data_IF_222694117524
#
_entry.id   IF_222694117524
#
_cell.length_a   1.000
_cell.length_b   1.000
_cell.length_c   1.000
_cell.angle_alpha   90.00
_cell.angle_beta   90.00
_cell.angle_gamma   90.00
#
_symmetry.space_group_name_H-M   'P 1'
#
loop_
_entity.id
_entity.type
_entity.pdbx_description
1 polymer ?
#
# COMPACT_ATOMS: atom_id res chain seq x y z
N UNK A 1 -24.46 25.55 -8.00
CA UNK A 1 -23.75 24.14 -7.18
C UNK A 1 -22.86 24.00 -8.20
N UNK A 2 -21.70 24.93 -8.51
CA UNK A 2 -20.18 24.13 -8.78
C UNK A 2 -19.28 23.16 -8.51
N UNK A 3 -19.40 22.41 -9.42
CA UNK A 3 -18.57 21.30 -9.59
C UNK A 3 -17.34 21.61 -9.85
N UNK A 4 -16.54 22.18 -9.05
CA UNK A 4 -14.96 22.10 -9.41
C UNK A 4 -14.41 20.68 -9.87
N UNK A 5 -14.31 21.14 -11.23
CA UNK A 5 -13.29 20.03 -11.89
C UNK A 5 -12.07 20.49 -11.67
N UNK A 6 -11.22 19.48 -11.11
CA UNK A 6 -9.70 19.55 -11.01
C UNK A 6 -8.89 19.46 -12.48
N UNK A 7 -9.01 20.39 -12.72
CA UNK A 7 -7.84 20.49 -14.24
C UNK A 7 -6.24 20.47 -13.55
N UNK A 8 -6.04 18.67 -13.79
CA UNK A 8 -5.10 18.06 -13.49
C UNK A 8 -4.28 19.13 -14.78
N UNK A 9 -3.16 19.97 -14.81
CA UNK A 9 -2.68 20.88 -15.48
C UNK A 9 -1.55 19.94 -16.32
N UNK A 10 -2.58 19.77 -17.57
CA UNK A 10 -1.11 19.17 -18.77
C UNK A 10 0.46 19.95 -19.28
N UNK A 11 1.14 19.91 -18.33
CA UNK A 11 2.12 19.91 -19.42
C UNK A 11 3.39 20.05 -18.41
N UNK A 12 3.66 18.73 -18.41
CA UNK A 12 4.96 18.14 -17.77
C UNK A 12 5.25 17.21 -18.94
N UNK A 13 5.13 17.84 -20.57
CA UNK A 13 5.64 16.82 -21.44
C UNK A 13 6.98 16.77 -21.48
N UNK A 14 8.06 15.74 -21.52
CA UNK A 14 8.97 15.06 -21.65
C UNK A 14 10.24 14.90 -20.50
N UNK A 15 10.49 13.89 -20.25
CA UNK A 15 11.19 13.02 -20.25
C UNK A 15 11.28 12.25 -18.54
N UNK A 16 9.96 12.01 -18.75
CA UNK A 16 9.27 10.80 -17.85
C UNK A 16 9.53 9.47 -18.39
N UNK A 17 10.34 8.94 -19.44
CA UNK A 17 10.13 7.24 -19.85
C UNK A 17 11.53 6.23 -19.37
N UNK A 18 11.53 6.72 -17.95
CA UNK A 18 12.86 5.95 -17.32
C UNK A 18 12.49 5.57 -16.43
N UNK A 19 11.73 6.67 -15.65
CA UNK A 19 11.77 6.36 -13.82
C UNK A 19 10.54 4.91 -13.43
N UNK A 20 11.21 4.09 -12.63
CA UNK A 20 9.79 3.41 -12.29
C UNK A 20 9.23 4.26 -11.40
N UNK A 21 8.45 3.21 -10.71
CA UNK A 21 6.81 3.66 -9.95
C UNK A 21 6.62 2.72 -8.99
N UNK A 22 6.09 2.85 -7.95
CA UNK A 22 5.72 2.27 -6.94
C UNK A 22 4.29 2.42 -6.71
N UNK A 23 4.07 0.87 -6.43
CA UNK A 23 2.46 0.55 -6.54
C UNK A 23 2.66 -0.16 -4.78
N UNK A 24 1.71 0.64 -4.39
CA UNK A 24 0.63 0.01 -2.81
C UNK A 24 -0.17 -1.14 -2.98
N UNK A 25 0.02 -2.10 -3.05
CA UNK A 25 -1.17 -3.30 -2.97
C UNK A 25 -1.47 -3.93 -2.04
N UNK A 26 -2.80 -4.03 -1.86
CA UNK A 26 -3.79 -4.24 -1.18
C UNK A 26 -3.21 -5.98 -1.08
N UNK A 27 -3.08 -6.38 -0.03
CA UNK A 27 -3.37 -8.10 0.24
C UNK A 27 -4.24 -8.62 0.94
N UNK A 28 -5.10 -9.61 1.12
CA UNK A 28 -6.43 -10.58 1.34
C UNK A 28 -6.31 -10.19 2.81
N UNK A 29 -7.79 -10.25 3.52
CA UNK A 29 -7.61 -9.79 5.19
C UNK A 29 -8.44 -11.55 5.41
N UNK A 30 -8.05 -12.09 5.74
CA UNK A 30 -8.35 -13.74 6.05
C UNK A 30 -8.94 -14.57 5.23
N UNK A 31 -9.32 -14.55 3.78
CA UNK A 31 -9.48 -14.84 3.11
C UNK A 31 -8.67 -14.70 1.46
N UNK A 32 -8.13 -15.40 0.61
CA UNK A 32 -7.33 -15.66 -0.47
C UNK A 32 -8.00 -14.81 -1.33
N UNK A 33 -9.62 -15.24 -1.76
CA UNK A 33 -10.17 -14.82 -2.66
C UNK A 33 -10.50 -13.41 -3.04
N UNK A 34 -10.34 -12.72 -1.78
CA UNK A 34 -10.46 -11.09 -1.97
C UNK A 34 -9.38 -10.50 -2.63
N UNK A 35 -7.81 -11.17 -3.06
CA UNK A 35 -7.22 -10.85 -3.92
C UNK A 35 -7.57 -10.41 -5.32
N UNK A 36 -7.45 -9.32 -5.66
CA UNK A 36 -7.51 -8.45 -7.41
C UNK A 36 -6.58 -9.20 -8.36
N UNK A 37 -7.04 -9.36 -9.44
CA UNK A 37 -6.76 -9.81 -10.73
C UNK A 37 -5.47 -8.80 -10.51
N UNK A 38 -5.70 -7.49 -11.08
CA UNK A 38 -4.79 -6.83 -10.53
C UNK A 38 -3.77 -6.57 -10.12
N UNK A 39 -4.18 -6.62 -8.87
CA UNK A 39 -2.93 -6.86 -8.15
C UNK A 39 -2.08 -8.26 -8.40
N UNK A 40 -2.14 -9.26 -8.15
CA UNK A 40 -1.79 -10.39 -8.68
C UNK A 40 -1.26 -9.73 -9.84
N UNK A 41 -1.59 -9.43 -11.18
CA UNK A 41 -1.01 -8.94 -12.10
C UNK A 41 0.34 -7.67 -11.77
N UNK A 42 0.05 -7.00 -11.04
CA UNK A 42 1.00 -5.77 -10.65
C UNK A 42 2.28 -6.52 -10.03
N UNK A 43 1.96 -7.76 -8.93
CA UNK A 43 2.72 -8.56 -8.28
C UNK A 43 4.08 -9.28 -9.10
N UNK A 44 3.34 -9.74 -10.30
CA UNK A 44 3.87 -10.09 -11.23
C UNK A 44 5.11 -10.09 -12.18
N UNK A 45 4.40 -8.48 -12.31
CA UNK A 45 4.95 -7.57 -13.47
C UNK A 45 6.58 -6.29 -11.98
N UNK A 46 6.39 -6.77 -11.17
CA UNK A 46 7.23 -5.82 -9.87
C UNK A 46 8.54 -6.41 -10.27
N UNK A 47 9.70 -5.63 -10.16
CA UNK A 47 11.16 -6.00 -10.15
C UNK A 47 11.44 -6.61 -8.89
N UNK A 48 10.81 -5.89 -7.86
CA UNK A 48 10.90 -5.93 -6.08
C UNK A 48 9.81 -6.09 -5.73
N UNK A 49 9.18 -6.72 -4.36
CA UNK A 49 7.89 -6.84 -3.92
C UNK A 49 8.97 -6.01 -2.49
N UNK A 50 8.44 -5.49 -1.71
CA UNK A 50 8.44 -5.21 -0.34
C UNK A 50 7.34 -5.32 0.33
N UNK A 51 8.18 -6.72 1.52
CA UNK A 51 6.74 -7.13 2.14
C UNK A 51 7.40 -6.72 3.77
N UNK A 52 6.49 -6.73 4.66
CA UNK A 52 6.02 -6.55 6.11
C UNK A 52 7.20 -7.64 7.04
N UNK A 53 6.50 -8.96 6.60
CA UNK A 53 7.01 -10.23 6.85
C UNK A 53 7.08 -11.14 5.69
N UNK A 54 8.38 -11.43 5.44
CA UNK A 54 8.47 -12.46 3.83
C UNK A 54 8.36 -13.58 4.24
N UNK A 55 8.14 -13.81 5.37
CA UNK A 55 7.36 -15.43 5.47
C UNK A 55 6.29 -15.47 5.31
N UNK A 56 5.16 -14.15 6.04
CA UNK A 56 3.73 -14.53 5.52
C UNK A 56 3.44 -13.78 4.01
N UNK A 57 4.22 -12.92 3.39
CA UNK A 57 4.26 -13.02 2.21
C UNK A 57 4.52 -13.98 0.82
N UNK A 58 5.71 -14.66 2.01
CA UNK A 58 5.78 -15.51 0.84
C UNK A 58 4.94 -16.48 0.52
N UNK A 59 4.36 -17.00 1.36
CA UNK A 59 2.79 -18.31 1.39
C UNK A 59 1.66 -17.58 0.18
N UNK A 60 1.87 -15.96 -0.03
CA UNK A 60 0.49 -15.77 -0.46
C UNK A 60 0.98 -15.65 -2.04
N UNK A 61 2.48 -15.03 -1.90
CA UNK A 61 3.08 -14.97 -3.29
C UNK A 61 3.24 -16.39 -3.70
N UNK A 62 3.28 -17.49 -3.44
CA UNK A 62 3.07 -19.00 -4.17
C UNK A 62 2.46 -19.69 -4.32
N UNK A 63 0.90 -18.96 -3.13
CA UNK A 63 -0.06 -19.69 -3.44
C UNK A 63 -0.75 -18.90 -5.36
N UNK A 64 -0.18 -17.67 -5.67
CA UNK A 64 -0.63 -16.87 -6.91
C UNK A 64 0.50 -17.52 -7.99
N UNK A 65 1.61 -17.91 -7.93
CA UNK A 65 2.57 -18.35 -8.29
C UNK A 65 3.49 -16.84 -8.73
N UNK A 66 3.41 -16.09 -7.60
CA UNK A 66 4.17 -14.78 -8.13
C UNK A 66 6.17 -15.73 -7.57
N UNK A 67 7.27 -15.40 -8.61
CA UNK A 67 8.33 -15.98 -8.44
C UNK A 67 9.40 -14.59 -8.00
N UNK A 68 8.99 -13.35 -7.83
CA UNK A 68 9.86 -11.80 -7.86
C UNK A 68 10.74 -12.03 -6.89
N UNK A 69 11.69 -10.77 -6.64
CA UNK A 69 12.51 -11.02 -5.57
C UNK A 69 11.60 -10.32 -4.67
N UNK A 70 11.72 -10.28 -3.08
CA UNK A 70 11.42 -9.97 -2.24
C UNK A 70 12.07 -9.58 -1.38
N UNK A 71 11.74 -8.58 -0.57
CA UNK A 71 12.96 -7.91 0.49
C UNK A 71 11.86 -7.80 1.81
N UNK A 72 12.36 -7.80 2.61
CA UNK A 72 11.81 -6.93 4.11
C UNK A 72 11.73 -5.86 4.19
N UNK A 73 10.74 -5.17 4.67
CA UNK A 73 10.47 -3.88 4.76
C UNK A 73 9.30 -3.51 5.91
N UNK A 74 10.12 -3.49 7.45
CA UNK A 74 9.24 -3.62 8.34
C UNK A 74 9.69 -1.84 9.20
N UNK A 75 8.64 -1.67 10.30
CA UNK A 75 8.64 -0.35 11.00
C UNK A 75 10.32 -0.15 11.74
N UNK A 76 11.31 -1.24 11.87
CA UNK A 76 12.61 -1.14 12.39
C UNK A 76 13.38 -0.56 11.38
N UNK A 77 13.65 -1.22 10.40
CA UNK A 77 14.11 -0.94 8.95
C UNK A 77 14.02 -0.09 7.99
N UNK A 78 12.50 0.29 7.83
CA UNK A 78 12.09 1.50 6.97
C UNK A 78 13.06 2.89 7.24
N UNK A 79 13.33 3.26 8.06
CA UNK A 79 14.41 4.21 7.86
C UNK A 79 16.06 3.97 7.15
N UNK A 80 16.51 2.64 7.09
CA UNK A 80 17.42 2.37 6.70
C UNK A 80 17.29 2.26 5.06
N UNK A 81 15.97 1.77 4.70
CA UNK A 81 15.86 1.08 3.74
C UNK A 81 15.18 1.88 2.76
N UNK A 82 14.50 2.78 2.87
CA UNK A 82 13.82 3.70 1.70
C UNK A 82 14.71 5.05 1.02
N UNK A 83 15.95 4.89 1.39
CA UNK A 83 16.80 5.91 0.51
C UNK A 83 17.09 4.73 -0.87
N UNK A 84 17.66 3.45 -0.71
CA UNK A 84 18.33 2.70 -1.54
C UNK A 84 16.98 2.28 -1.83
N UNK A 85 15.79 1.73 -1.83
CA UNK A 85 14.60 1.55 -2.58
C UNK A 85 14.25 2.74 -3.58
N UNK A 86 14.17 3.88 -2.90
CA UNK A 86 13.87 5.39 -3.95
C UNK A 86 15.01 5.38 -5.40
N UNK A 87 16.06 4.96 -4.65
CA UNK A 87 16.65 5.25 -5.99
C UNK A 87 17.10 3.83 -7.17
N UNK A 88 16.93 3.05 -6.64
CA UNK A 88 16.51 1.62 -7.13
C UNK A 88 15.17 2.09 -8.22
N UNK A 89 13.88 2.74 -8.10
CA UNK A 89 13.36 3.17 -8.39
C UNK A 89 13.40 4.45 -9.54
N UNK A 90 14.17 5.69 -9.34
CA UNK A 90 14.36 6.19 -10.05
C UNK A 90 15.75 6.07 -11.22
N UNK A 91 16.26 4.89 -10.55
CA UNK A 91 16.97 3.93 -11.93
C UNK A 91 15.94 3.14 -12.78
N UNK A 92 14.48 3.29 -12.93
CA UNK A 92 13.58 2.36 -13.73
C UNK A 92 13.13 1.19 -13.05
N UNK A 93 13.01 0.85 -11.71
CA UNK A 93 12.64 -0.49 -11.63
C UNK A 93 11.40 0.09 -10.99
N UNK A 94 10.20 -0.44 -11.36
CA UNK A 94 8.76 -1.09 -10.54
C UNK A 94 9.10 -1.81 -9.52
N UNK A 95 8.21 -1.14 -8.14
CA UNK A 95 8.46 -0.96 -6.79
C UNK A 95 7.25 -2.11 -6.42
N UNK A 96 6.64 -3.16 -5.84
CA UNK A 96 5.46 -3.33 -5.16
C UNK A 96 5.66 -3.01 -3.71
N UNK A 97 4.81 -2.47 -3.14
CA UNK A 97 4.48 -2.34 -1.39
C UNK A 97 3.44 -3.52 -1.50
N UNK A 98 3.64 -4.36 -0.09
CA UNK A 98 2.34 -4.88 0.60
C UNK A 98 2.87 -5.26 1.92
N UNK A 99 1.60 -5.56 2.70
CA UNK A 99 1.51 -5.85 4.31
C UNK A 99 1.15 -6.97 4.14
N UNK A 100 1.07 -7.67 5.31
CA UNK A 100 0.44 -9.16 5.92
C UNK A 100 -0.68 -8.98 5.81
N UNK A 101 -1.57 -8.28 5.56
CA UNK A 101 -3.13 -8.32 5.53
C UNK A 101 -3.52 -6.93 5.39
N UNK A 102 -4.43 -6.77 4.19
CA UNK A 102 -5.07 -5.27 3.73
C UNK A 102 -4.35 -4.21 3.29
N UNK A 103 -4.43 -3.26 3.06
CA UNK A 103 -3.68 -1.76 2.54
C UNK A 103 -2.58 -1.48 3.43
N UNK A 104 -1.24 -1.71 2.52
CA UNK A 104 -0.17 -1.05 2.99
C UNK A 104 0.10 0.74 3.41
N UNK A 105 0.54 0.78 4.71
CA UNK A 105 0.50 1.91 4.84
C UNK A 105 -0.81 2.78 5.93
N UNK A 106 -1.48 2.17 5.84
CA UNK A 106 -2.62 2.29 7.15
C UNK A 106 -2.46 1.67 8.07
N UNK A 107 -1.74 1.93 9.26
CA UNK A 107 -1.44 1.45 10.89
C UNK A 107 -0.46 0.31 10.39
N UNK A 108 0.88 -0.21 8.90
CA UNK A 108 1.57 -0.85 8.71
C UNK A 108 2.75 -0.01 8.12
N UNK A 109 3.61 -0.54 8.12
CA UNK A 109 4.71 -0.26 7.46
C UNK A 109 4.75 0.85 5.67
N UNK A 110 4.77 2.04 5.33
CA UNK A 110 4.79 2.22 4.20
C UNK A 110 4.60 3.57 4.17
N UNK A 111 4.27 4.64 4.90
CA UNK A 111 4.25 5.91 5.01
C UNK A 111 5.35 6.50 4.90
N UNK A 112 6.68 6.00 5.20
CA UNK A 112 7.84 6.90 4.80
C UNK A 112 8.38 6.70 3.51
N UNK A 113 8.35 5.41 2.81
CA UNK A 113 8.29 5.11 1.03
C UNK A 113 7.63 5.73 0.34
N UNK A 114 6.28 5.55 0.39
CA UNK A 114 5.58 7.28 0.00
C UNK A 114 5.51 8.06 0.20
N UNK A 115 6.14 8.81 0.89
CA UNK A 115 6.19 10.31 1.11
C UNK A 115 7.73 10.75 0.44
N UNK A 116 8.64 9.72 0.35
CA UNK A 116 9.81 9.86 -0.05
C UNK A 116 9.76 9.70 -1.55
N UNK A 117 8.97 8.81 -2.20
CA UNK A 117 8.54 8.99 -3.76
C UNK A 117 7.62 9.59 -4.02
N UNK A 118 6.78 10.39 -3.19
CA UNK A 118 6.14 11.53 -3.67
C UNK A 118 7.18 13.00 -3.61
N UNK A 119 8.02 13.13 -2.51
CA UNK A 119 8.40 13.85 -2.89
C UNK A 119 9.80 13.86 -3.79
N UNK A 120 10.11 13.04 -4.35
CA UNK A 120 11.68 12.73 -5.39
C UNK A 120 10.48 12.51 -6.92
N UNK A 121 9.21 12.98 -6.69
CA UNK A 121 8.56 12.92 -7.92
C UNK A 121 8.05 11.65 -8.95
N UNK A 122 8.66 10.72 -7.41
CA UNK A 122 8.02 9.32 -8.49
C UNK A 122 6.47 8.89 -8.36
N UNK A 123 6.06 8.48 -9.24
CA UNK A 123 5.04 8.12 -9.35
C UNK A 123 4.05 7.07 -8.47
N UNK A 124 3.00 7.14 -7.85
CA UNK A 124 2.68 6.40 -6.32
C UNK A 124 1.17 5.74 -7.04
N UNK A 125 1.24 4.69 -7.16
CA UNK A 125 -0.08 4.29 -7.39
C UNK A 125 -0.72 3.19 -6.31
N UNK A 126 -1.37 3.74 -5.65
CA UNK A 126 -1.99 2.84 -4.12
C UNK A 126 -3.59 2.09 -5.37
N UNK A 127 -3.37 0.65 -5.44
CA UNK A 127 -4.75 0.05 -6.08
C UNK A 127 -6.04 -0.33 -5.31
N UNK A 128 -6.95 0.06 -5.45
CA UNK A 128 -8.01 -0.51 -4.81
C UNK A 128 -7.73 -2.24 -4.03
N UNK A 129 -8.21 -2.17 -3.02
CA UNK A 129 -8.65 -4.08 -2.68
C UNK A 129 -8.64 -3.95 -1.07
N UNK A 130 -8.56 -4.96 -0.79
CA UNK A 130 -9.33 -4.88 1.09
C UNK A 130 -8.78 -4.13 1.71
N UNK A 131 -9.31 -4.02 2.67
CA UNK A 131 -9.27 -3.23 3.51
C UNK A 131 -10.07 -4.08 5.01
N UNK A 132 -9.75 -3.95 6.12
CA UNK A 132 -10.10 -4.62 7.30
C UNK A 132 -11.66 -3.70 7.91
N UNK A 133 -11.02 -2.22 7.98
CA UNK A 133 -12.10 -1.35 8.46
C UNK A 133 -13.46 -1.12 7.48
N UNK A 134 -13.35 -1.05 6.39
CA UNK A 134 -14.36 -1.04 5.67
C UNK A 134 -15.43 -1.82 5.88
N UNK A 135 -15.50 -3.04 4.93
CA UNK A 135 -16.27 -3.80 5.85
C UNK A 135 -16.62 -3.97 7.07
N UNK A 136 -16.03 -3.81 7.69
CA UNK A 136 -16.31 -3.76 9.70
C UNK A 136 -17.18 -2.16 9.97
N UNK A 137 -16.88 -1.03 8.91
CA UNK A 137 -17.87 -0.14 9.40
C UNK A 137 -18.97 -0.38 9.11
N UNK A 138 -19.54 -1.29 7.24
CA UNK A 138 -20.72 -1.05 6.80
C UNK A 138 -21.20 -2.34 7.25
N UNK A 139 -20.90 -3.56 7.65
CA UNK A 139 -21.54 -4.52 8.40
C UNK A 139 -21.96 -4.03 9.66
N UNK A 140 -21.60 -2.93 10.67
CA UNK A 140 -22.11 -2.34 11.86
C UNK A 140 -23.50 -2.40 12.05
N UNK A 141 -23.89 -1.73 10.81
CA UNK A 141 -25.29 -1.12 10.86
C UNK A 141 -25.62 0.53 11.68
N UNK A 142 -24.39 0.79 11.51
CA UNK A 142 -23.58 2.60 12.18
C UNK A 142 -23.81 3.04 11.27
N UNK A 143 -24.16 4.69 11.63
CA UNK A 143 -23.92 5.94 10.80
C UNK A 143 -22.71 5.71 9.94
N UNK A 144 -22.46 5.88 8.69
CA UNK A 144 -21.16 5.90 8.50
C UNK A 144 -20.90 7.02 7.33
N UNK A 145 -21.86 7.91 7.15
CA UNK A 145 -21.72 9.08 6.86
C UNK A 145 -20.45 10.36 7.11
N UNK A 146 -20.40 9.59 8.35
CA UNK A 146 -18.93 10.81 9.38
C UNK A 146 -18.50 9.60 9.88
N UNK A 147 -16.83 9.21 10.49
CA UNK A 147 -16.49 7.92 11.11
C UNK A 147 -14.84 8.77 10.94
N UNK A 148 -14.31 8.29 12.30
CA UNK A 148 -12.65 8.66 12.74
C UNK A 148 -12.19 7.22 12.55
N UNK A 149 -10.98 7.00 12.23
CA UNK A 149 -10.02 6.53 11.89
C UNK A 149 -9.11 6.26 12.60
N UNK A 150 -9.02 5.97 14.26
CA UNK A 150 -8.05 6.16 14.59
C UNK A 150 -6.85 4.96 15.18
N UNK A 151 -6.85 3.79 14.06
CA UNK A 151 -5.64 3.19 14.16
C UNK A 151 -6.31 1.66 14.91
N UNK A 152 -5.62 0.83 15.04
CA UNK A 152 -5.73 -0.53 15.79
C UNK A 152 -5.38 0.08 16.98
N UNK A 153 -5.74 0.61 18.24
CA UNK A 153 -5.64 0.91 18.87
C UNK A 153 -5.95 -0.68 20.27
N UNK A 154 -4.37 -1.19 20.90
CA UNK A 154 -4.45 -2.35 21.70
C UNK A 154 -4.97 -1.16 22.98
N UNK A 155 -6.52 -1.66 23.04
CA UNK A 155 -7.09 -1.50 24.13
C UNK A 155 -6.58 -1.86 25.42
N UNK A 156 -6.42 -0.63 26.52
CA UNK A 156 -6.55 -0.16 27.66
C UNK A 156 -7.78 0.05 27.88
N UNK A 157 -8.48 -0.79 29.16
CA UNK A 157 -9.93 -1.11 29.91
C UNK A 157 -10.31 0.78 29.73
N UNK A 158 -9.56 1.58 29.71
CA UNK A 158 -9.76 3.35 29.95
C UNK A 158 -10.47 3.35 28.60
N UNK A 159 -9.95 2.32 27.42
CA UNK A 159 -10.31 3.27 25.83
C UNK A 159 -11.86 2.87 25.63
N UNK A 160 -12.39 1.90 26.93
CA UNK A 160 -14.36 1.63 26.70
C UNK A 160 -15.39 2.44 26.72
N UNK A 161 -14.78 4.52 27.46
CA UNK A 161 -15.82 5.01 27.85
C UNK A 161 -16.33 6.03 27.11
N UNK A 162 -15.20 6.37 25.82
CA UNK A 162 -15.11 6.97 24.60
C UNK A 162 -16.59 6.95 23.37
N UNK A 163 -17.77 6.59 23.69
CA UNK A 163 -18.53 6.32 22.61
C UNK A 163 -19.35 7.84 23.09
#
# INVERSE_FOLDING_TARGET
MHLNSFYICSSITECNCFMGKLYVVPTPVGNLEDMTFRAIRVLKEADLILAEDTRTSGILLKHFEIKNAMQSHHKFNEHKTVEGIVNRIKAGETVALISDAGTPGISDPGFLIVRECVKSGIEVQCLPGATAFVPALVASGLPDERFCFEGFQIGRASCRERV
#
